data_IF_420944111600
#
_entry.id   IF_420944111600
#
_cell.length_a   1.000
_cell.length_b   1.000
_cell.length_c   1.000
_cell.angle_alpha   90.00
_cell.angle_beta   90.00
_cell.angle_gamma   90.00
#
_symmetry.space_group_name_H-M   'P 1'
#
loop_
_entity.id
_entity.type
_entity.pdbx_description
1 polymer ?
#
# COMPACT_ATOMS: atom_id res chain seq x y z
N UNK A 1 -29.93 -87.80 -28.02
CA UNK A 1 -29.28 -86.80 -28.88
C UNK A 1 -30.12 -85.58 -28.86
N UNK A 2 -31.21 -85.10 -29.18
CA UNK A 2 -32.26 -84.25 -28.92
C UNK A 2 -32.46 -83.33 -27.93
N UNK A 3 -32.74 -84.66 -26.71
CA UNK A 3 -32.71 -83.94 -25.17
C UNK A 3 -31.67 -83.35 -24.79
N UNK A 4 -30.57 -83.47 -24.46
CA UNK A 4 -29.05 -83.25 -23.88
C UNK A 4 -28.88 -81.89 -25.15
N UNK A 5 -28.58 -81.48 -26.47
CA UNK A 5 -28.92 -80.48 -27.33
C UNK A 5 -29.65 -79.57 -26.58
N UNK A 6 -31.33 -80.20 -26.41
CA UNK A 6 -32.26 -78.90 -25.67
C UNK A 6 -31.56 -78.15 -24.45
N UNK A 7 -31.17 -79.23 -23.25
CA UNK A 7 -30.97 -78.87 -22.31
C UNK A 7 -29.35 -77.98 -22.21
N UNK A 8 -28.37 -78.67 -23.59
CA UNK A 8 -27.06 -77.12 -23.67
C UNK A 8 -27.60 -75.70 -23.89
N UNK A 9 -28.70 -76.05 -24.58
CA UNK A 9 -29.38 -74.82 -25.34
C UNK A 9 -30.13 -73.88 -24.16
N UNK A 10 -30.98 -74.33 -23.27
CA UNK A 10 -31.72 -73.71 -22.47
C UNK A 10 -30.61 -72.88 -21.55
N UNK A 11 -29.52 -74.08 -21.02
CA UNK A 11 -28.31 -73.52 -20.00
C UNK A 11 -27.70 -72.48 -20.29
N UNK A 12 -27.17 -72.18 -21.79
CA UNK A 12 -26.64 -71.17 -22.15
C UNK A 12 -27.15 -69.78 -22.51
N UNK A 13 -28.70 -70.03 -22.59
CA UNK A 13 -29.92 -68.99 -22.83
C UNK A 13 -29.77 -68.24 -21.54
N UNK A 14 -29.18 -69.02 -20.49
CA UNK A 14 -29.81 -68.47 -18.66
C UNK A 14 -28.63 -67.96 -18.54
N UNK A 15 -27.30 -68.50 -18.97
CA UNK A 15 -26.35 -67.56 -18.76
C UNK A 15 -26.13 -66.05 -19.62
N UNK A 16 -26.82 -65.86 -20.46
CA UNK A 16 -26.73 -64.49 -21.40
C UNK A 16 -27.89 -63.71 -20.11
N UNK A 17 -28.83 -63.73 -19.33
CA UNK A 17 -29.46 -63.02 -19.00
C UNK A 17 -28.76 -62.50 -17.47
N UNK A 18 -27.22 -62.62 -16.75
CA UNK A 18 -26.78 -62.29 -16.31
C UNK A 18 -26.22 -60.58 -16.32
N UNK A 19 -27.35 -59.56 -16.76
CA UNK A 19 -26.81 -58.56 -17.14
C UNK A 19 -27.50 -57.38 -15.73
N UNK A 20 -26.10 -56.60 -15.63
CA UNK A 20 -25.95 -55.52 -14.70
C UNK A 20 -27.12 -56.00 -13.05
N UNK A 21 -26.04 -56.18 -12.31
CA UNK A 21 -25.83 -55.53 -10.90
C UNK A 21 -25.76 -54.22 -10.79
N UNK A 22 -26.42 -53.06 -11.23
CA UNK A 22 -26.29 -51.92 -11.06
C UNK A 22 -25.68 -51.81 -9.40
N UNK A 23 -24.56 -51.86 -9.43
CA UNK A 23 -23.99 -50.83 -7.62
C UNK A 23 -24.50 -49.99 -7.78
N UNK A 24 -25.44 -49.85 -6.83
CA UNK A 24 -26.32 -48.62 -6.17
C UNK A 24 -24.90 -47.37 -6.27
N UNK A 25 -25.15 -46.33 -6.35
CA UNK A 25 -24.14 -45.97 -6.36
C UNK A 25 -23.57 -45.08 -5.31
N UNK A 26 -22.81 -45.39 -4.42
CA UNK A 26 -22.05 -45.13 -3.08
C UNK A 26 -21.80 -43.71 -3.81
N UNK A 27 -22.67 -42.98 -3.57
CA UNK A 27 -22.35 -41.10 -3.13
C UNK A 27 -20.28 -41.56 -2.53
N UNK A 28 -19.61 -41.18 -4.21
CA UNK A 28 -18.42 -41.15 -3.89
C UNK A 28 -18.00 -40.19 -2.67
N UNK A 29 -17.58 -40.41 -1.51
CA UNK A 29 -17.12 -39.66 -0.59
C UNK A 29 -16.28 -38.73 -0.40
N UNK A 30 -16.33 -38.32 -1.90
CA UNK A 30 -15.43 -37.01 -2.09
C UNK A 30 -14.85 -37.06 -3.65
N UNK A 31 -16.28 -36.90 -4.44
CA UNK A 31 -16.32 -36.17 -5.52
C UNK A 31 -16.27 -35.00 -5.37
N UNK A 32 -15.26 -34.49 -6.08
CA UNK A 32 -14.85 -32.47 -6.01
C UNK A 32 -16.61 -32.16 -6.87
N UNK A 33 -17.17 -31.89 -6.52
CA UNK A 33 -18.29 -31.19 -6.91
C UNK A 33 -18.04 -30.30 -8.29
N UNK A 34 -19.10 -30.91 -9.77
CA UNK A 34 -18.15 -30.03 -10.84
C UNK A 34 -18.12 -28.59 -10.96
N UNK A 35 -18.66 -27.77 -9.92
CA UNK A 35 -18.41 -26.01 -10.07
C UNK A 35 -17.27 -26.19 -9.40
N UNK A 36 -16.87 -27.11 -8.30
CA UNK A 36 -15.54 -26.65 -7.67
C UNK A 36 -14.59 -27.34 -8.13
N UNK A 37 -14.58 -28.15 -9.56
CA UNK A 37 -13.71 -28.60 -10.10
C UNK A 37 -13.02 -27.88 -11.34
N UNK A 38 -14.22 -26.87 -12.18
CA UNK A 38 -14.15 -26.24 -13.10
C UNK A 38 -13.55 -24.86 -12.06
N UNK A 39 -13.80 -24.72 -10.97
CA UNK A 39 -12.75 -23.56 -10.68
C UNK A 39 -11.42 -23.63 -10.51
N UNK A 40 -11.16 -24.95 -9.97
CA UNK A 40 -9.70 -25.17 -9.43
C UNK A 40 -9.11 -25.20 -10.92
N UNK A 41 -10.08 -25.79 -11.69
CA UNK A 41 -8.81 -25.56 -13.13
C UNK A 41 -9.38 -24.08 -13.84
N UNK A 42 -9.92 -23.45 -13.90
CA UNK A 42 -9.67 -21.86 -13.89
C UNK A 42 -8.89 -21.52 -13.12
N UNK A 43 -8.45 -21.44 -12.12
CA UNK A 43 -7.35 -21.16 -11.24
C UNK A 43 -5.84 -21.65 -11.27
N UNK A 44 -5.75 -22.67 -11.82
CA UNK A 44 -4.86 -23.69 -12.38
C UNK A 44 -4.64 -22.96 -13.77
N UNK A 45 -5.21 -22.72 -14.74
CA UNK A 45 -5.47 -21.64 -15.92
C UNK A 45 -4.54 -20.81 -15.48
N UNK A 46 -5.17 -19.98 -14.62
CA UNK A 46 -4.68 -18.72 -14.25
C UNK A 46 -3.37 -17.98 -13.86
N UNK A 47 -2.90 -19.51 -13.10
CA UNK A 47 -1.65 -19.64 -12.22
C UNK A 47 -0.23 -19.80 -13.48
N UNK A 48 -0.72 -20.51 -14.54
CA UNK A 48 -0.18 -21.13 -15.85
C UNK A 48 0.15 -20.00 -17.04
N UNK A 49 -0.64 -19.02 -16.58
CA UNK A 49 -0.32 -17.47 -17.17
C UNK A 49 -1.50 -17.54 -18.81
N UNK A 50 -2.49 -18.64 -18.44
CA UNK A 50 -3.45 -19.28 -19.71
C UNK A 50 -4.72 -18.25 -19.66
N UNK A 51 -4.22 -16.92 -19.57
CA UNK A 51 -5.65 -16.40 -19.63
C UNK A 51 -6.81 -16.35 -20.32
N UNK A 52 -7.10 -16.66 -21.44
CA UNK A 52 -7.90 -17.07 -22.45
C UNK A 52 -8.46 -18.65 -21.54
N UNK A 53 -8.02 -19.31 -21.41
CA UNK A 53 -8.62 -20.57 -20.58
C UNK A 53 -9.22 -20.64 -19.28
N UNK A 54 -7.94 -19.56 -18.73
CA UNK A 54 -8.83 -19.26 -17.50
C UNK A 54 -10.40 -19.00 -17.52
N UNK A 55 -10.44 -18.02 -17.89
CA UNK A 55 -11.86 -17.17 -18.44
C UNK A 55 -12.95 -17.91 -18.53
N UNK A 56 -12.40 -19.31 -19.72
CA UNK A 56 -13.39 -19.50 -20.35
C UNK A 56 -14.19 -20.62 -19.18
N UNK A 57 -12.80 -21.16 -18.25
CA UNK A 57 -13.26 -22.17 -16.97
C UNK A 57 -14.37 -21.43 -16.36
N UNK A 58 -13.76 -20.27 -15.86
CA UNK A 58 -14.82 -18.88 -15.12
C UNK A 58 -16.11 -19.03 -15.76
N UNK A 59 -16.38 -19.02 -16.85
CA UNK A 59 -17.36 -18.29 -17.41
C UNK A 59 -18.16 -19.76 -17.54
N UNK A 60 -17.79 -20.69 -18.20
CA UNK A 60 -18.45 -22.03 -18.15
C UNK A 60 -19.11 -22.23 -16.40
N UNK A 61 -18.04 -22.12 -15.59
CA UNK A 61 -18.94 -22.09 -13.98
C UNK A 61 -19.88 -20.85 -13.78
N UNK A 62 -19.77 -20.16 -13.95
CA UNK A 62 -20.74 -18.82 -14.00
C UNK A 62 -22.02 -19.23 -14.96
N UNK A 63 -22.04 -19.90 -16.06
CA UNK A 63 -23.22 -20.37 -16.61
C UNK A 63 -23.89 -21.59 -16.10
N UNK A 64 -23.06 -22.06 -15.90
CA UNK A 64 -23.61 -23.56 -15.96
C UNK A 64 -24.11 -23.67 -13.95
N UNK A 65 -23.42 -23.05 -13.23
CA UNK A 65 -23.81 -23.00 -11.79
C UNK A 65 -23.45 -21.87 -11.14
N UNK A 66 -24.63 -20.89 -11.55
CA UNK A 66 -24.89 -19.34 -11.08
C UNK A 66 -25.28 -19.41 -9.57
N UNK A 67 -25.41 -20.22 -8.78
CA UNK A 67 -25.92 -20.17 -7.45
C UNK A 67 -24.55 -21.24 -6.96
N UNK A 68 -23.51 -21.27 -7.60
CA UNK A 68 -22.37 -22.40 -6.63
C UNK A 68 -21.79 -21.06 -5.50
N UNK A 69 -21.61 -21.57 -4.43
CA UNK A 69 -20.73 -21.22 -3.36
C UNK A 69 -19.62 -20.47 -3.78
N UNK A 70 -18.77 -20.77 -4.90
CA UNK A 70 -17.53 -19.99 -5.58
C UNK A 70 -17.83 -19.44 -6.86
N UNK A 71 -19.06 -19.09 -6.75
CA UNK A 71 -19.42 -18.37 -7.97
C UNK A 71 -18.77 -16.77 -7.89
N UNK A 72 -18.76 -16.20 -6.46
CA UNK A 72 -18.56 -14.62 -6.44
C UNK A 72 -17.05 -15.14 -6.34
N UNK A 73 -15.94 -16.17 -6.04
CA UNK A 73 -14.63 -16.28 -6.08
C UNK A 73 -14.19 -16.11 -7.57
N UNK A 74 -15.12 -16.73 -8.45
CA UNK A 74 -15.14 -17.27 -10.13
C UNK A 74 -15.18 -16.07 -10.74
N UNK A 75 -15.84 -14.95 -10.55
CA UNK A 75 -16.15 -13.22 -11.13
C UNK A 75 -15.33 -12.86 -10.95
N UNK A 76 -14.69 -12.62 -9.54
CA UNK A 76 -13.80 -12.16 -9.24
C UNK A 76 -12.07 -12.43 -9.84
N UNK A 77 -12.24 -13.93 -9.81
CA UNK A 77 -10.80 -14.39 -10.87
C UNK A 77 -10.79 -14.29 -12.41
N UNK A 78 -11.93 -14.18 -12.72
CA UNK A 78 -12.27 -13.87 -14.20
C UNK A 78 -11.72 -12.38 -14.28
N UNK A 79 -11.60 -11.53 -13.35
CA UNK A 79 -11.00 -10.12 -13.23
C UNK A 79 -9.97 -9.86 -13.10
N UNK A 80 -8.95 -11.10 -12.52
CA UNK A 80 -7.69 -11.09 -11.82
C UNK A 80 -7.06 -11.74 -13.33
N UNK A 81 -7.91 -12.76 -14.03
CA UNK A 81 -6.79 -13.29 -15.31
C UNK A 81 -7.09 -12.04 -16.73
N UNK A 82 -7.57 -11.35 -16.31
CA UNK A 82 -7.49 -10.09 -17.15
C UNK A 82 -6.24 -9.29 -16.59
N UNK A 83 -6.43 -8.95 -15.27
CA UNK A 83 -5.74 -7.86 -14.88
C UNK A 83 -4.44 -8.45 -14.81
N UNK A 84 -3.54 -9.53 -14.59
CA UNK A 84 -2.48 -10.23 -14.54
C UNK A 84 -1.92 -11.01 -16.41
N UNK A 85 -3.04 -10.27 -17.14
CA UNK A 85 -2.83 -10.30 -19.12
C UNK A 85 -2.27 -8.97 -18.96
N UNK A 86 -2.95 -7.90 -18.57
CA UNK A 86 -2.45 -6.88 -19.13
C UNK A 86 -2.31 -6.71 -20.13
N UNK A 87 -1.77 -5.04 -20.18
CA UNK A 87 -2.14 -4.25 -22.01
C UNK A 87 -3.69 -3.76 -21.53
N UNK A 88 -4.02 -2.55 -22.27
CA UNK A 88 -4.89 -1.47 -21.87
C UNK A 88 -6.31 -2.31 -22.46
N UNK A 89 -7.00 -2.73 -22.80
CA UNK A 89 -7.80 -3.64 -23.21
C UNK A 89 -8.27 -4.78 -22.53
N UNK A 90 -7.09 -5.46 -21.75
CA UNK A 90 -7.42 -6.58 -20.59
C UNK A 90 -7.56 -5.64 -19.60
N UNK A 91 -6.95 -4.28 -18.89
CA UNK A 91 -7.10 -3.76 -17.92
C UNK A 91 -8.76 -2.99 -17.92
N UNK A 92 -9.12 -2.59 -19.53
CA UNK A 92 -10.09 -1.90 -18.72
C UNK A 92 -11.16 -3.25 -18.81
N UNK A 93 -11.31 -4.39 -19.32
CA UNK A 93 -12.42 -5.77 -18.81
C UNK A 93 -11.94 -5.89 -17.48
N UNK A 94 -10.85 -5.70 -17.00
CA UNK A 94 -10.48 -6.43 -15.84
C UNK A 94 -11.60 -5.20 -14.64
N UNK A 95 -11.15 -3.95 -15.08
CA UNK A 95 -12.38 -3.01 -14.26
C UNK A 95 -13.82 -3.68 -14.36
N UNK A 96 -14.35 -3.59 -15.44
CA UNK A 96 -15.51 -3.71 -15.66
C UNK A 96 -15.95 -5.22 -15.12
N UNK A 97 -15.15 -6.28 -14.77
CA UNK A 97 -15.24 -7.25 -14.26
C UNK A 97 -15.42 -7.12 -12.69
N UNK A 98 -14.51 -6.12 -12.14
CA UNK A 98 -14.44 -5.82 -10.77
C UNK A 98 -15.51 -4.94 -10.42
N UNK A 99 -16.08 -4.57 -10.85
CA UNK A 99 -17.51 -3.91 -10.98
C UNK A 99 -18.74 -4.45 -11.47
N UNK A 100 -18.06 -5.33 -12.11
CA UNK A 100 -19.39 -6.50 -11.75
C UNK A 100 -20.00 -6.96 -10.66
N UNK A 101 -18.39 -7.76 -9.99
CA UNK A 101 -18.36 -8.58 -8.65
C UNK A 101 -18.80 -7.68 -7.33
N UNK A 102 -18.59 -6.32 -7.89
CA UNK A 102 -19.32 -5.14 -6.54
C UNK A 102 -20.29 -5.27 -6.97
N UNK A 103 -21.16 -4.81 -7.96
CA UNK A 103 -22.62 -4.93 -7.75
C UNK A 103 -23.54 -6.18 -7.57
N UNK A 104 -22.85 -7.71 -8.05
CA UNK A 104 -23.36 -8.84 -7.76
C UNK A 104 -23.19 -9.60 -6.66
N UNK A 105 -22.06 -8.93 -5.59
CA UNK A 105 -21.41 -9.15 -4.85
C UNK A 105 -21.25 -8.18 -3.68
N UNK A 106 -21.79 -6.90 -2.99
CA UNK A 106 -21.93 -5.86 -2.29
C UNK A 106 -21.12 -6.30 -1.42
N UNK A 107 -21.63 -7.14 -0.18
CA UNK A 107 -21.13 -7.29 1.15
C UNK A 107 -20.22 -8.45 1.10
N UNK A 108 -19.73 -9.02 0.09
CA UNK A 108 -18.17 -10.22 -0.21
C UNK A 108 -17.46 -9.29 0.61
N UNK A 109 -16.49 -9.78 1.52
CA UNK A 109 -15.33 -9.75 2.06
C UNK A 109 -14.78 -8.84 0.73
N UNK A 110 -14.14 -9.71 -0.43
CA UNK A 110 -13.28 -9.26 -1.38
C UNK A 110 -13.88 -7.92 -1.97
N UNK A 111 -14.98 -7.39 -2.22
CA UNK A 111 -15.49 -6.44 -2.51
C UNK A 111 -14.46 -4.98 -2.24
N UNK A 112 -13.78 -4.76 -0.95
CA UNK A 112 -12.85 -3.86 -1.01
C UNK A 112 -11.48 -4.30 -1.95
N UNK A 113 -11.28 -5.82 -2.04
CA UNK A 113 -9.77 -6.20 -3.04
C UNK A 113 -9.84 -5.59 -4.37
N UNK A 114 -11.64 -5.94 -4.74
CA UNK A 114 -12.07 -5.65 -6.23
C UNK A 114 -12.11 -4.17 -5.91
N UNK A 115 -12.34 -3.32 -5.37
CA UNK A 115 -12.33 -1.96 -5.86
C UNK A 115 -10.38 -1.35 -5.51
N UNK A 116 -10.25 -1.67 -5.01
CA UNK A 116 -8.80 -1.58 -5.09
C UNK A 116 -7.58 -1.89 -6.28
N UNK A 117 -8.36 -3.30 -6.64
CA UNK A 117 -8.30 -3.62 -7.98
C UNK A 117 -8.47 -2.69 -9.63
N UNK A 118 -9.91 -2.26 -9.08
CA UNK A 118 -9.98 -1.31 -10.19
C UNK A 118 -9.06 0.24 -10.14
N UNK A 119 -8.96 0.40 -8.81
CA UNK A 119 -8.04 1.23 -8.87
C UNK A 119 -6.55 0.88 -9.23
N UNK A 120 -6.10 0.27 -8.74
CA UNK A 120 -4.91 -0.10 -9.44
C UNK A 120 -5.04 -0.52 -11.37
N UNK A 121 -5.76 -0.98 -11.73
CA UNK A 121 -5.75 -1.15 -12.72
C UNK A 121 -6.08 0.51 -13.68
N UNK A 122 -6.75 1.22 -13.14
CA UNK A 122 -6.91 2.44 -13.80
C UNK A 122 -5.16 3.52 -13.75
N UNK A 123 -4.92 3.08 -12.39
CA UNK A 123 -3.09 3.43 -11.82
C UNK A 123 -3.02 3.04 -12.89
N UNK A 124 -2.08 1.62 -13.44
CA UNK A 124 -2.09 1.06 -14.65
C UNK A 124 -1.56 1.81 -16.09
N UNK A 125 -2.78 2.46 -15.83
CA UNK A 125 -3.05 3.28 -17.35
C UNK A 125 -3.11 4.42 -17.10
N UNK A 126 -2.30 5.00 -16.27
CA UNK A 126 -2.22 6.39 -16.05
C UNK A 126 -0.61 6.85 -16.95
N UNK A 127 -0.99 8.06 -17.85
CA UNK A 127 -0.08 8.60 -18.71
C UNK A 127 0.97 9.38 -17.93
N UNK A 128 1.89 9.74 -18.58
CA UNK A 128 3.13 10.71 -18.04
C UNK A 128 1.97 11.89 -18.02
N UNK A 129 2.03 13.31 -17.43
CA UNK A 129 1.43 14.45 -17.17
C UNK A 129 1.40 15.15 -18.08
N UNK A 130 1.98 15.23 -19.45
CA UNK A 130 1.79 15.71 -20.43
C UNK A 130 0.94 15.31 -21.36
N UNK A 131 0.59 14.19 -21.44
CA UNK A 131 -0.83 13.46 -21.99
C UNK A 131 -2.14 13.44 -21.51
N UNK A 132 -2.90 12.71 -22.01
CA UNK A 132 -4.16 12.83 -22.03
C UNK A 132 -4.33 11.61 -20.97
N UNK A 133 -5.07 12.93 -19.21
CA UNK A 133 -4.85 12.23 -18.04
C UNK A 133 -6.88 11.69 -17.74
N UNK A 134 -7.22 11.21 -18.66
CA UNK A 134 -8.40 10.62 -18.80
C UNK A 134 -8.75 9.63 -17.59
N UNK A 135 -7.25 8.84 -17.86
CA UNK A 135 -7.06 7.34 -16.38
C UNK A 135 -7.10 7.80 -15.09
N UNK A 136 -6.16 9.15 -14.93
CA UNK A 136 -5.65 9.78 -14.15
C UNK A 136 -7.00 10.19 -12.51
N UNK A 137 -7.71 11.60 -14.06
CA UNK A 137 -8.91 11.56 -13.11
C UNK A 137 -10.15 10.38 -13.14
N UNK A 138 -9.93 9.19 -13.96
CA UNK A 138 -10.85 8.08 -13.87
C UNK A 138 -10.10 7.60 -11.99
N UNK A 139 -8.92 7.16 -12.08
CA UNK A 139 -8.72 6.73 -10.53
C UNK A 139 -8.41 7.64 -9.89
N UNK A 140 -8.91 9.36 -9.56
CA UNK A 140 -9.66 9.89 -8.61
C UNK A 140 -10.70 9.58 -8.53
N UNK A 141 -11.66 9.09 -9.26
CA UNK A 141 -12.80 9.17 -9.03
C UNK A 141 -13.54 7.61 -8.49
N UNK A 142 -12.90 6.67 -8.70
CA UNK A 142 -12.34 5.57 -8.16
C UNK A 142 -12.03 5.69 -6.73
N UNK A 143 -10.97 6.52 -5.95
CA UNK A 143 -10.66 6.45 -5.26
C UNK A 143 -11.47 7.13 -4.15
N UNK A 144 -12.51 8.50 -4.50
CA UNK A 144 -13.16 8.82 -3.70
C UNK A 144 -14.51 7.98 -3.39
N UNK A 145 -14.66 7.12 -4.11
CA UNK A 145 -15.31 6.07 -4.58
C UNK A 145 -15.77 4.69 -3.09
N UNK A 146 -14.19 4.64 -3.10
CA UNK A 146 -13.46 3.90 -2.35
C UNK A 146 -13.69 4.38 -0.85
N UNK A 147 -13.39 5.86 -0.75
CA UNK A 147 -13.28 6.58 0.73
C UNK A 147 -14.58 6.58 1.16
N UNK A 148 -15.81 6.42 -0.10
CA UNK A 148 -17.20 6.76 0.65
C UNK A 148 -17.60 5.82 0.91
N UNK A 149 -17.45 4.53 0.38
CA UNK A 149 -17.99 3.17 0.56
C UNK A 149 -16.80 2.04 1.51
N UNK A 150 -15.94 2.45 1.70
CA UNK A 150 -14.86 1.96 2.36
C UNK A 150 -13.95 2.37 3.31
N UNK A 151 -14.84 3.64 4.00
CA UNK A 151 -14.32 4.29 5.41
C UNK A 151 -13.35 4.03 6.36
N UNK A 152 -14.01 2.33 7.02
CA UNK A 152 -13.34 1.71 7.63
C UNK A 152 -12.29 1.02 7.60
N UNK A 153 -11.84 0.65 5.99
CA UNK A 153 -10.92 -0.23 5.60
C UNK A 153 -9.43 0.11 5.84
N UNK A 154 -8.53 -0.50 6.54
CA UNK A 154 -6.87 -0.86 6.85
C UNK A 154 -6.82 -0.50 5.68
N UNK A 155 -6.97 -0.36 4.52
CA UNK A 155 -6.39 0.11 3.04
C UNK A 155 -6.67 1.64 3.16
N UNK A 156 -7.07 2.34 4.02
CA UNK A 156 -7.53 3.79 3.70
C UNK A 156 -6.14 4.63 3.86
N UNK A 157 -5.45 4.59 4.47
CA UNK A 157 -4.09 5.42 4.66
C UNK A 157 -3.33 5.18 2.97
N UNK A 158 -3.28 4.10 2.80
CA UNK A 158 -2.54 3.59 1.83
C UNK A 158 -3.59 4.23 0.65
N UNK A 159 -4.61 4.13 0.02
CA UNK A 159 -5.59 4.52 -0.91
C UNK A 159 -5.21 6.25 -0.79
N UNK A 160 -5.20 6.93 0.72
CA UNK A 160 -4.78 8.37 0.61
C UNK A 160 -3.85 8.81 -0.15
N UNK A 161 -2.72 8.05 0.37
CA UNK A 161 -1.52 7.98 -0.47
C UNK A 161 -1.37 7.86 -2.19
N UNK A 162 -2.64 7.11 -2.31
CA UNK A 162 -2.63 6.86 -3.63
C UNK A 162 -3.49 8.05 -4.47
N UNK A 163 -4.24 8.96 -3.99
CA UNK A 163 -4.82 9.96 -4.20
C UNK A 163 -3.88 10.96 -4.80
N UNK A 164 -3.11 10.90 -3.11
CA UNK A 164 -1.80 12.20 -3.55
C UNK A 164 -1.05 11.57 -4.63
N UNK A 165 -0.32 11.05 -4.65
CA UNK A 165 0.29 10.42 -6.11
C UNK A 165 -0.17 10.46 -7.46
N UNK A 166 -1.77 10.73 -7.28
CA UNK A 166 -2.16 10.92 -8.39
C UNK A 166 -2.49 12.31 -8.33
N UNK A 167 -2.72 12.68 -7.77
CA UNK A 167 -3.22 14.48 -7.97
C UNK A 167 -1.89 14.96 -8.09
N UNK A 168 -0.61 14.64 -7.55
CA UNK A 168 0.85 15.02 -8.03
C UNK A 168 1.17 15.13 -9.88
N UNK A 169 0.38 14.44 -10.74
CA UNK A 169 0.26 13.98 -11.83
C UNK A 169 -0.81 14.85 -12.57
N UNK A 170 -1.95 15.16 -11.87
CA UNK A 170 -2.18 16.46 -12.67
C UNK A 170 -2.23 17.71 -12.08
N UNK A 171 -1.14 17.68 -11.31
CA UNK A 171 -0.53 19.03 -10.70
C UNK A 171 0.83 19.42 -11.57
N UNK A 172 1.40 18.63 -12.12
CA UNK A 172 2.73 18.42 -12.70
C UNK A 172 1.75 18.78 -14.18
N UNK A 173 1.21 17.90 -14.86
CA UNK A 173 0.82 18.41 -15.71
C UNK A 173 0.30 20.26 -16.07
N UNK A 174 -0.41 20.53 -15.34
CA UNK A 174 -0.76 21.36 -15.00
C UNK A 174 0.65 23.06 -15.02
N UNK A 175 1.37 22.62 -13.99
CA UNK A 175 2.86 22.66 -13.89
C UNK A 175 3.59 23.38 -15.13
N UNK A 176 3.38 22.18 -15.84
CA UNK A 176 4.67 22.40 -17.18
C UNK A 176 3.59 23.13 -18.07
N UNK A 177 2.35 23.60 -18.14
CA UNK A 177 1.49 24.24 -18.66
C UNK A 177 1.75 25.57 -18.10
N UNK A 178 1.37 26.04 -16.99
CA UNK A 178 2.28 27.33 -16.37
C UNK A 178 3.64 27.84 -17.03
N UNK A 179 4.18 27.12 -16.68
CA UNK A 179 5.66 27.13 -16.84
C UNK A 179 6.00 27.54 -18.56
N UNK A 180 5.28 26.63 -19.60
CA UNK A 180 5.24 27.06 -20.86
C UNK A 180 4.70 28.40 -21.36
N UNK A 181 3.55 29.04 -20.34
CA UNK A 181 2.82 30.01 -20.32
C UNK A 181 4.02 31.51 -20.22
N UNK A 182 4.54 31.31 -18.77
CA UNK A 182 5.34 31.80 -18.39
C UNK A 182 6.88 32.15 -19.46
N UNK A 183 7.54 31.06 -19.73
CA UNK A 183 8.44 31.07 -21.18
C UNK A 183 7.95 32.49 -22.33
N UNK A 184 7.32 31.91 -22.55
CA UNK A 184 6.20 32.81 -23.65
C UNK A 184 6.24 34.52 -23.53
N UNK A 185 6.49 34.59 -21.65
CA UNK A 185 5.58 35.85 -21.31
C UNK A 185 4.08 36.17 -21.29
N UNK A 186 3.51 34.76 -21.43
CA UNK A 186 2.07 34.98 -21.11
C UNK A 186 1.92 34.87 -19.68
N UNK A 187 1.77 35.96 -19.11
CA UNK A 187 1.39 36.31 -17.55
C UNK A 187 0.14 35.95 -17.24
N UNK A 188 -0.67 36.34 -17.73
CA UNK A 188 -1.93 35.86 -17.19
C UNK A 188 -2.70 34.52 -17.48
N UNK A 189 -1.79 34.20 -18.29
CA UNK A 189 -2.22 32.26 -19.00
C UNK A 189 -1.59 31.47 -17.62
N UNK A 190 -0.13 31.96 -17.32
CA UNK A 190 0.54 31.31 -16.33
C UNK A 190 -0.06 31.67 -15.19
N UNK A 191 -0.31 32.53 -14.37
CA UNK A 191 -0.86 32.61 -13.00
C UNK A 191 -2.09 32.12 -13.04
N UNK A 192 -2.87 32.10 -14.15
CA UNK A 192 -4.24 31.42 -14.00
C UNK A 192 -3.57 29.90 -13.56
N UNK A 193 -2.83 29.25 -14.30
CA UNK A 193 -2.66 27.84 -13.98
C UNK A 193 -2.07 27.59 -12.80
N UNK A 194 -1.35 28.10 -12.39
CA UNK A 194 -0.82 28.26 -10.80
C UNK A 194 -1.51 28.37 -9.64
N UNK A 195 -2.53 29.50 -10.01
CA UNK A 195 -3.36 29.28 -8.82
C UNK A 195 -4.53 28.28 -8.81
N UNK A 196 -4.55 27.62 -9.91
CA UNK A 196 -5.36 26.52 -9.82
C UNK A 196 -4.47 25.16 -9.23
N UNK A 197 -3.49 25.28 -9.29
CA UNK A 197 -2.57 24.04 -8.51
C UNK A 197 -2.91 23.99 -7.16
N UNK A 198 -2.35 25.60 -6.61
CA UNK A 198 -2.40 26.03 -5.29
C UNK A 198 -3.70 25.76 -4.55
N UNK A 199 -4.90 25.93 -5.38
CA UNK A 199 -6.37 25.90 -5.08
C UNK A 199 -6.65 24.52 -5.04
N UNK A 200 -6.18 23.62 -5.93
CA UNK A 200 -6.84 22.40 -6.29
C UNK A 200 -6.23 21.20 -5.45
N UNK A 201 -4.34 21.21 -5.22
CA UNK A 201 -3.71 20.59 -5.19
C UNK A 201 -2.93 21.19 -3.78
N UNK A 202 -3.40 21.12 -2.75
CA UNK A 202 -2.63 21.87 -1.48
C UNK A 202 -1.74 21.21 -0.59
N UNK A 203 -1.78 19.62 -1.22
CA UNK A 203 -0.22 18.74 -0.97
C UNK A 203 0.53 18.44 -1.70
N UNK A 204 0.30 19.01 -2.54
CA UNK A 204 1.34 18.64 -4.31
C UNK A 204 2.55 18.80 -3.50
N UNK A 205 3.43 17.85 -3.92
CA UNK A 205 5.00 17.50 -3.65
C UNK A 205 5.92 18.26 -3.66
N UNK A 206 5.02 19.62 -5.46
CA UNK A 206 6.84 20.35 -5.84
C UNK A 206 5.59 22.00 -5.72
N UNK A 207 4.70 21.77 -4.61
CA UNK A 207 3.90 23.09 -4.70
C UNK A 207 5.18 24.50 -4.33
N UNK A 208 5.54 24.26 -3.25
CA UNK A 208 7.06 24.97 -3.17
C UNK A 208 7.70 25.99 -4.54
N UNK A 209 7.78 24.90 -5.45
CA UNK A 209 8.20 25.58 -7.06
C UNK A 209 7.29 26.47 -7.45
N UNK A 210 5.80 25.98 -7.47
CA UNK A 210 4.54 26.84 -8.13
C UNK A 210 4.35 27.90 -7.24
N UNK A 211 4.41 28.12 -5.70
CA UNK A 211 4.40 29.21 -5.02
C UNK A 211 5.11 30.43 -5.28
N UNK A 212 6.70 29.72 -5.53
CA UNK A 212 7.99 30.47 -6.13
C UNK A 212 8.02 31.43 -7.12
N UNK A 213 7.24 30.54 -8.62
CA UNK A 213 7.13 30.69 -9.75
C UNK A 213 5.98 32.08 -9.56
N UNK A 214 4.98 31.94 -8.83
CA UNK A 214 3.97 33.23 -8.54
C UNK A 214 4.51 34.17 -7.69
N UNK A 215 5.23 34.37 -6.90
CA UNK A 215 5.91 35.09 -6.19
C UNK A 215 7.06 35.52 -6.79
N UNK A 216 7.74 35.12 -8.01
CA UNK A 216 8.57 35.85 -8.95
C UNK A 216 7.62 36.79 -10.12
N UNK A 217 6.62 36.06 -10.62
CA UNK A 217 6.01 36.71 -11.56
C UNK A 217 4.96 38.01 -11.06
N UNK A 218 4.47 38.18 -9.54
CA UNK A 218 4.08 39.18 -8.68
C UNK A 218 4.83 40.20 -8.56
N UNK A 219 6.06 40.31 -7.97
CA UNK A 219 7.15 40.81 -7.64
C UNK A 219 7.82 41.94 -8.84
N UNK A 220 7.71 40.61 -10.11
CA UNK A 220 8.53 41.63 -11.67
C UNK A 220 7.07 42.52 -11.70
N UNK A 221 5.85 42.53 -11.55
CA UNK A 221 5.20 43.55 -11.74
C UNK A 221 5.14 45.23 -11.42
N UNK A 222 4.49 46.03 -11.58
CA UNK A 222 4.74 47.58 -11.52
C UNK A 222 3.72 47.53 -10.27
N UNK A 223 2.81 47.07 -9.93
CA UNK A 223 1.59 47.43 -8.95
C UNK A 223 2.27 46.97 -7.62
N UNK A 224 1.71 47.69 -6.96
CA UNK A 224 2.34 47.55 -5.39
C UNK A 224 1.15 46.28 -4.69
N UNK A 225 -0.22 46.25 -5.43
CA UNK A 225 -1.15 45.22 -5.25
C UNK A 225 -0.46 44.26 -5.03
N UNK A 226 0.45 44.22 -6.16
CA UNK A 226 0.90 42.93 -6.89
C UNK A 226 1.94 42.15 -5.88
N UNK A 227 2.99 43.10 -5.28
CA UNK A 227 3.64 43.12 -4.73
C UNK A 227 4.04 42.65 -3.34
N UNK A 228 2.51 42.78 -2.82
CA UNK A 228 1.86 42.42 -1.66
C UNK A 228 1.20 40.96 -1.57
N UNK A 229 0.96 40.69 -2.86
CA UNK A 229 1.22 38.86 -3.64
C UNK A 229 2.47 38.69 -3.51
N UNK A 230 3.10 38.85 -4.20
CA UNK A 230 4.42 38.36 -4.55
C UNK A 230 5.01 37.99 -2.49
N UNK A 231 5.13 38.71 -1.90
CA UNK A 231 5.16 38.99 -0.08
C UNK A 231 4.50 37.61 0.27
N UNK A 232 3.21 37.60 -0.20
CA UNK A 232 1.76 36.19 0.28
C UNK A 232 2.65 34.85 0.25
N UNK A 233 2.89 34.95 -1.29
CA UNK A 233 3.36 33.75 -1.57
C UNK A 233 4.78 33.14 -1.06
N UNK A 234 5.74 34.08 -0.74
CA UNK A 234 7.39 33.90 -0.62
C UNK A 234 6.58 33.86 0.75
N UNK A 235 6.26 34.25 1.61
CA UNK A 235 5.68 33.96 3.09
C UNK A 235 5.08 32.93 3.23
N UNK A 236 4.08 32.08 2.63
CA UNK A 236 4.16 30.80 2.27
C UNK A 236 5.16 30.10 2.42
N UNK A 237 6.12 29.83 1.27
CA UNK A 237 6.88 29.50 1.41
C UNK A 237 7.93 29.50 2.52
N UNK A 238 8.28 30.67 3.51
CA UNK A 238 8.79 30.27 4.50
C UNK A 238 8.52 30.19 5.71
N UNK A 239 7.15 30.08 5.31
CA UNK A 239 5.93 29.05 6.45
C UNK A 239 5.81 27.85 6.48
N UNK A 240 6.02 27.08 5.45
CA UNK A 240 5.64 25.73 5.02
C UNK A 240 6.78 24.68 4.50
N UNK A 241 8.09 25.23 3.74
CA UNK A 241 8.63 24.78 3.10
C UNK A 241 9.71 24.59 3.56
N UNK A 242 10.16 24.57 4.58
CA UNK A 242 11.49 24.63 5.33
C UNK A 242 12.50 23.55 4.12
N UNK A 243 12.57 22.97 3.79
CA UNK A 243 13.07 21.96 3.19
C UNK A 243 13.27 22.18 1.70
N UNK A 244 12.51 22.90 1.12
CA UNK A 244 12.56 23.77 -0.38
C UNK A 244 14.23 24.37 -0.67
N UNK A 245 14.56 24.15 -2.19
CA UNK A 245 15.63 24.68 -2.51
C UNK A 245 15.31 25.98 -2.27
N UNK A 246 13.89 26.95 -3.18
CA UNK A 246 13.70 28.06 -2.89
C UNK A 246 13.49 28.59 -1.33
N UNK A 247 13.55 27.83 -0.63
CA UNK A 247 13.58 28.26 1.16
C UNK A 247 14.12 29.91 1.49
N UNK A 248 15.50 29.23 1.16
CA UNK A 248 16.44 30.21 1.29
C UNK A 248 16.08 31.70 0.53
N UNK A 249 16.42 31.83 -0.55
CA UNK A 249 15.76 32.87 -1.94
C UNK A 249 14.37 33.46 -1.24
N UNK A 250 13.22 32.36 -1.07
CA UNK A 250 12.14 33.50 -0.80
C UNK A 250 12.46 33.90 0.64
N UNK A 251 12.67 33.61 1.49
CA UNK A 251 12.97 34.51 2.83
C UNK A 251 13.97 35.56 2.53
N UNK A 252 15.00 35.44 1.31
CA UNK A 252 15.54 37.16 1.15
C UNK A 252 15.20 37.85 0.61
N UNK A 253 13.98 37.52 -0.64
CA UNK A 253 13.04 38.28 -1.34
C UNK A 253 11.96 38.87 -0.30
N UNK A 254 11.41 38.41 0.69
CA UNK A 254 10.55 38.85 1.99
C UNK A 254 11.33 40.08 2.18
N UNK A 255 12.04 39.76 2.63
CA UNK A 255 13.61 40.98 3.36
C UNK A 255 13.42 42.53 2.33
N UNK A 256 13.99 41.88 0.71
CA UNK A 256 13.94 43.11 -0.17
C UNK A 256 12.51 43.96 0.14
N UNK A 257 11.57 43.15 -0.05
CA UNK A 257 10.15 43.55 -0.33
C UNK A 257 10.02 43.99 0.73
N UNK A 258 10.52 44.12 1.80
CA UNK A 258 10.43 44.87 3.29
C UNK A 258 8.99 44.07 3.93
N UNK A 259 8.80 42.94 4.15
CA UNK A 259 8.00 41.83 4.92
C UNK A 259 8.97 40.93 5.61
N UNK A 260 8.03 41.21 6.71
CA UNK A 260 8.85 40.03 7.91
C UNK A 260 8.65 38.76 7.87
N UNK A 261 9.87 38.18 7.65
CA UNK A 261 9.85 36.30 7.56
C UNK A 261 9.12 35.74 8.55
N UNK A 262 7.66 34.93 8.19
CA UNK A 262 6.86 34.53 9.46
C UNK A 262 7.75 33.07 10.33
N UNK A 263 7.37 32.63 10.99
CA UNK A 263 7.76 31.67 11.93
C UNK A 263 7.32 30.38 11.24
N UNK A 264 8.35 29.14 10.92
CA UNK A 264 8.55 27.87 10.60
C UNK A 264 6.93 27.06 10.83
N UNK A 265 5.41 27.12 10.40
CA UNK A 265 4.77 26.47 10.61
C UNK A 265 5.23 24.55 10.66
N UNK A 266 5.59 23.80 12.14
CA UNK A 266 6.00 22.90 12.01
C UNK A 266 4.89 21.51 11.58
N UNK A 267 3.58 21.75 11.56
CA UNK A 267 2.83 21.10 10.87
C UNK A 267 2.84 20.85 9.49
N UNK A 268 2.81 22.12 8.94
CA UNK A 268 3.04 22.61 7.07
C UNK A 268 4.70 21.89 6.94
N UNK A 269 5.69 21.91 7.18
CA UNK A 269 6.66 21.77 6.95
C UNK A 269 6.51 19.65 7.37
N UNK A 270 6.49 19.17 8.29
CA UNK A 270 6.21 17.66 8.30
C UNK A 270 5.21 17.03 7.33
N UNK A 271 4.04 17.79 6.42
CA UNK A 271 3.58 17.05 5.65
C UNK A 271 3.97 17.36 4.27
N UNK A 272 4.86 18.85 4.33
CA UNK A 272 5.24 18.86 3.22
C UNK A 272 6.78 17.27 3.05
N UNK A 273 7.19 17.61 4.46
CA UNK A 273 8.46 16.49 4.58
C UNK A 273 7.71 14.92 4.06
N UNK A 274 6.22 14.71 4.62
CA UNK A 274 6.17 13.51 3.77
C UNK A 274 5.37 13.10 2.67
N UNK A 275 5.80 14.19 1.84
CA UNK A 275 5.22 14.73 0.57
C UNK A 275 6.58 14.34 -0.59
N UNK A 276 7.50 15.10 -0.29
CA UNK A 276 8.82 14.48 -0.42
C UNK A 276 9.44 13.52 -0.66
N UNK A 277 9.20 13.08 -1.93
CA UNK A 277 9.35 12.16 -2.27
C UNK A 277 11.57 11.77 -2.30
N UNK A 278 11.79 11.08 -0.90
CA UNK A 278 13.52 10.71 -0.22
C UNK A 278 13.76 10.08 -1.72
N UNK A 279 15.23 10.95 -1.74
CA UNK A 279 16.11 11.19 -3.20
C UNK A 279 16.53 9.45 -3.11
N UNK A 280 16.46 8.63 -3.89
CA UNK A 280 16.60 7.09 -3.32
C UNK A 280 18.13 6.92 -3.39
N UNK A 281 18.55 6.56 -1.72
CA UNK A 281 19.68 6.13 -1.69
C UNK A 281 20.51 5.16 -2.26
N UNK A 282 21.82 5.23 -2.43
CA UNK A 282 23.07 5.00 -3.24
C UNK A 282 22.73 3.32 -2.81
N UNK A 283 21.87 2.81 -3.75
CA UNK A 283 21.96 1.04 -4.37
C UNK A 283 23.03 0.95 -4.83
N UNK A 284 23.54 -0.03 -5.45
CA UNK A 284 25.01 -0.57 -5.67
C UNK A 284 24.15 -1.34 -7.16
N UNK A 285 23.34 -1.57 -6.94
CA UNK A 285 22.37 -2.83 -8.10
C UNK A 285 21.96 -1.71 -9.03
N UNK A 286 20.96 -0.51 -8.48
CA UNK A 286 20.40 0.24 -9.41
C UNK A 286 20.43 0.23 -10.63
N UNK A 287 21.50 0.95 -11.12
CA UNK A 287 22.06 0.90 -12.64
C UNK A 287 21.59 -0.65 -13.64
N UNK A 288 21.30 -1.37 -12.82
CA UNK A 288 21.56 -3.14 -13.45
C UNK A 288 19.44 -3.25 -13.23
N UNK A 289 19.12 -2.72 -12.43
CA UNK A 289 17.94 -2.56 -11.71
C UNK A 289 17.06 -1.74 -12.92
N UNK A 290 17.22 -0.06 -13.17
CA UNK A 290 16.90 0.64 -14.20
C UNK A 290 17.29 0.15 -15.67
N UNK A 291 18.55 -0.10 -16.12
CA UNK A 291 18.58 -0.96 -17.05
C UNK A 291 17.44 -2.21 -17.81
N UNK A 292 17.35 -2.74 -16.44
CA UNK A 292 16.01 -4.09 -16.51
C UNK A 292 14.43 -3.22 -16.68
N UNK A 293 14.40 -2.25 -16.16
CA UNK A 293 13.35 -1.24 -16.45
C UNK A 293 13.49 -0.92 -17.35
N UNK A 294 14.27 0.18 -18.16
CA UNK A 294 14.29 0.87 -18.86
C UNK A 294 14.10 -0.20 -20.77
N UNK A 295 14.38 -1.62 -20.33
CA UNK A 295 14.33 -2.49 -21.19
C UNK A 295 12.91 -3.53 -21.07
N UNK A 296 12.29 -3.12 -20.10
CA UNK A 296 10.80 -3.77 -19.89
C UNK A 296 10.71 -5.43 -19.30
N UNK A 297 11.96 -5.35 -19.04
CA UNK A 297 12.17 -6.65 -17.73
C UNK A 297 11.88 -6.93 -16.17
N UNK A 298 11.55 -5.24 -15.97
CA UNK A 298 10.91 -5.47 -14.26
C UNK A 298 9.41 -4.67 -14.81
N UNK A 299 8.29 -4.70 -14.63
CA UNK A 299 7.00 -4.13 -14.61
C UNK A 299 7.26 -3.15 -13.14
N UNK A 300 6.46 -2.08 -13.19
CA UNK A 300 6.88 -0.85 -12.47
C UNK A 300 5.71 -2.09 -10.70
N UNK A 301 6.29 -1.83 -9.54
CA UNK A 301 5.21 -3.33 -8.84
C UNK A 301 3.76 -2.62 -8.93
N UNK A 302 2.94 -3.73 -8.52
CA UNK A 302 1.93 -3.45 -8.79
C UNK A 302 1.32 -2.85 -7.70
N UNK A 303 0.70 -1.54 -8.00
CA UNK A 303 -0.04 -1.04 -6.55
C UNK A 303 -1.24 -1.88 -5.33
N UNK A 304 -2.02 -2.79 -5.94
CA UNK A 304 -2.63 -4.08 -5.18
C UNK A 304 -1.78 -4.48 -4.66
N UNK A 305 -0.78 -5.11 -4.74
CA UNK A 305 -0.02 -6.44 -4.15
C UNK A 305 0.93 -5.43 -3.10
N UNK A 306 1.32 -4.39 -3.43
CA UNK A 306 2.19 -3.06 -2.76
C UNK A 306 0.81 -3.07 -1.03
N UNK A 307 -0.35 -2.73 -1.39
CA UNK A 307 -1.09 -2.39 -0.29
C UNK A 307 -1.20 -3.57 0.70
N UNK A 308 -1.42 -4.79 -0.07
CA UNK A 308 -1.95 -6.34 0.20
C UNK A 308 -0.40 -6.76 1.20
N UNK A 309 0.21 -6.25 0.79
CA UNK A 309 2.11 -6.39 1.83
C UNK A 309 2.26 -6.00 2.83
N UNK A 310 1.66 -4.30 2.66
CA UNK A 310 1.87 -3.58 3.78
C UNK A 310 0.58 -3.36 5.01
N UNK A 311 -0.58 -4.11 4.82
CA UNK A 311 -1.26 -3.99 5.61
C UNK A 311 -1.51 -5.14 6.60
N UNK A 312 -0.60 -6.41 5.27
CA UNK A 312 -0.38 -7.43 5.85
C UNK A 312 0.85 -7.55 7.18
N UNK A 313 1.73 -6.60 6.81
CA UNK A 313 3.11 -6.92 7.73
C UNK A 313 2.91 -5.85 8.93
N UNK A 314 1.69 -4.67 8.78
CA UNK A 314 1.08 -3.68 9.70
C UNK A 314 0.44 -4.67 10.86
N UNK A 315 -0.54 -6.17 10.50
CA UNK A 315 -1.36 -6.75 10.96
C UNK A 315 -0.28 -7.73 11.54
N UNK A 316 0.94 -8.31 11.38
CA UNK A 316 1.96 -9.10 11.89
C UNK A 316 2.85 -8.39 12.78
N UNK A 317 3.05 -6.64 12.58
CA UNK A 317 3.59 -6.09 13.80
C UNK A 317 2.41 -5.91 14.89
N UNK A 318 1.08 -5.86 14.71
CA UNK A 318 0.53 -5.66 15.83
C UNK A 318 0.04 -6.97 17.03
N UNK A 319 0.27 -7.98 15.92
CA UNK A 319 0.03 -9.09 16.80
C UNK A 319 1.22 -9.59 17.25
N UNK A 320 2.51 -9.31 17.03
CA UNK A 320 3.88 -9.41 17.52
C UNK A 320 3.56 -8.13 19.46
N UNK A 321 3.56 -7.26 19.07
CA UNK A 321 3.30 -6.37 20.10
C UNK A 321 2.24 -7.22 20.99
N UNK A 322 1.09 -7.20 20.54
CA UNK A 322 0.15 -7.92 21.48
C UNK A 322 0.28 -9.29 22.13
N UNK A 323 1.43 -10.36 21.11
CA UNK A 323 1.86 -11.00 21.93
C UNK A 323 3.27 -10.76 22.96
N UNK A 324 4.02 -9.95 22.69
CA UNK A 324 4.77 -9.38 23.69
C UNK A 324 4.26 -8.59 25.01
N UNK A 325 3.26 -7.83 24.79
CA UNK A 325 2.53 -7.35 25.96
C UNK A 325 1.79 -8.90 27.02
N UNK A 326 1.11 -9.77 26.07
CA UNK A 326 0.27 -10.83 26.92
C UNK A 326 1.91 -11.84 27.69
N UNK A 327 2.62 -11.55 27.01
CA UNK A 327 4.05 -12.28 27.54
C UNK A 327 4.22 -11.69 28.46
N UNK A 328 4.50 -10.05 28.70
CA UNK A 328 4.89 -9.38 29.60
C UNK A 328 3.60 -9.40 31.14
N UNK A 329 2.54 -9.46 30.38
CA UNK A 329 1.00 -9.46 31.71
C UNK A 329 1.63 -11.11 32.48
N UNK A 330 1.76 -11.89 31.40
CA UNK A 330 1.84 -13.31 32.14
C UNK A 330 3.23 -13.59 32.72
N UNK A 331 4.51 -13.00 32.72
CA UNK A 331 5.58 -13.01 33.40
C UNK A 331 5.52 -11.97 35.01
N UNK A 332 4.45 -11.04 34.68
CA UNK A 332 4.32 -10.44 36.30
C UNK A 332 3.59 -11.02 37.32
N UNK A 333 2.62 -12.30 36.87
CA UNK A 333 1.96 -13.04 37.56
C UNK A 333 2.88 -14.36 38.21
N UNK A 334 3.87 -14.91 37.38
CA UNK A 334 4.71 -15.61 38.08
C UNK A 334 5.43 -15.37 38.85
N UNK A 335 6.24 -13.58 38.67
CA UNK A 335 6.55 -13.27 40.10
C UNK A 335 6.27 -12.80 40.90
N UNK A 336 4.38 -12.49 41.20
CA UNK A 336 3.99 -12.63 42.14
C UNK A 336 4.05 -13.62 43.11
N UNK A 337 3.15 -14.95 42.35
CA UNK A 337 3.22 -16.46 42.62
C UNK A 337 4.41 -16.76 43.17
N UNK A 338 5.63 -16.20 42.66
CA UNK A 338 6.79 -16.47 43.71
C UNK A 338 6.87 -15.93 45.02
N UNK A 339 6.54 -14.80 44.52
CA UNK A 339 6.99 -13.82 46.56
C UNK A 339 5.71 -14.37 47.11
N UNK A 340 5.34 -15.14 46.85
CA UNK A 340 3.16 -15.61 47.53
C UNK A 340 3.89 -16.73 47.97
N UNK A 341 4.51 -17.52 47.10
CA UNK A 341 5.15 -18.94 47.91
C UNK A 341 6.53 -18.94 48.80
N UNK A 342 6.99 -17.75 48.25
CA UNK A 342 8.07 -17.93 49.21
C UNK A 342 8.04 -17.22 50.53
N UNK A 343 7.16 -16.11 50.78
CA UNK A 343 6.89 -15.27 51.98
C UNK A 343 5.89 -16.54 52.95
N UNK A 344 5.45 -17.60 51.78
CA UNK A 344 3.94 -18.79 53.02
C UNK A 344 5.26 -19.74 53.26
N UNK A 345 6.08 -19.95 52.88
CA UNK A 345 7.26 -21.12 53.26
C UNK A 345 8.52 -20.45 54.27
N UNK A 346 8.17 -19.22 54.89
CA UNK A 346 9.34 -18.81 55.55
C UNK A 346 9.27 -18.48 56.97
N UNK A 347 8.25 -19.30 58.13
CA UNK A 347 7.44 -19.18 59.09
C UNK A 347 7.39 -20.57 59.59
N UNK A 348 8.82 -21.02 59.54
CA UNK A 348 9.10 -21.91 61.21
C UNK A 348 10.52 -22.67 61.16
N UNK A 349 10.62 -22.70 62.81
CA UNK A 349 12.18 -22.95 63.22
C UNK A 349 13.49 -22.53 63.40
N UNK A 350 13.34 -21.82 64.63
CA UNK A 350 14.32 -21.25 65.45
C UNK A 350 15.45 -22.02 66.03
N UNK A 351 16.13 -21.70 66.00
CA UNK A 351 17.73 -22.83 66.88
C UNK A 351 19.29 -21.81 67.15
N UNK A 352 19.34 -20.90 67.91
CA UNK A 352 21.08 -20.44 68.78
C UNK A 352 22.35 -21.00 68.17
N UNK A 353 22.54 -20.24 69.14
CA UNK A 353 24.47 -19.95 69.35
C UNK A 353 25.32 -19.68 67.96
N UNK A 354 26.55 -19.24 68.47
CA UNK A 354 27.43 -18.96 69.65
C UNK A 354 28.80 -17.47 69.08
N UNK A 355 29.09 -17.09 70.08
CA UNK A 355 29.90 -15.73 70.08
C UNK A 355 31.48 -16.17 69.30
N UNK A 356 31.62 -14.60 69.05
CA UNK A 356 33.51 -14.39 69.14
C UNK A 356 34.08 -14.25 67.60
N UNK A 357 34.40 -12.91 67.85
CA UNK A 357 35.79 -12.07 68.38
C UNK A 357 36.82 -11.05 67.07
N UNK A 358 36.92 -9.90 67.73
CA UNK A 358 37.60 -9.09 66.89
C UNK A 358 37.66 -8.74 65.05
N UNK A 359 37.37 -7.42 65.32
CA UNK A 359 38.73 -6.80 65.81
C UNK A 359 39.46 -5.48 64.66
N UNK A 360 39.76 -4.66 64.08
CA UNK A 360 40.26 -3.58 63.42
C UNK A 360 40.46 -3.44 61.45
N UNK A 361 40.01 -1.78 61.44
CA UNK A 361 40.29 -0.90 61.56
C UNK A 361 40.93 -0.30 59.86
N UNK A 362 40.09 1.13 60.02
CA UNK A 362 40.76 1.82 59.01
C UNK A 362 40.95 0.78 57.42
N UNK A 363 40.37 1.93 55.96
CA UNK A 363 40.53 3.41 55.89
C UNK A 363 40.20 3.38 54.37
N UNK A 364 39.48 4.26 53.72
CA UNK A 364 39.71 4.87 52.51
C UNK A 364 40.76 6.18 52.37
N UNK A 365 41.06 6.61 50.52
CA UNK A 365 40.12 7.28 50.56
C UNK A 365 39.91 6.98 48.95
N UNK A 366 38.75 7.84 48.15
CA UNK A 366 39.19 8.92 47.01
C UNK A 366 39.91 8.88 46.34
N UNK A 367 39.84 9.09 44.90
CA UNK A 367 40.14 10.14 43.73
C UNK A 367 41.28 9.38 42.62
N UNK A 368 40.03 9.43 41.37
CA UNK A 368 40.30 10.54 40.24
C UNK A 368 39.19 10.65 39.42
N UNK A 369 38.49 11.92 39.32
CA UNK A 369 38.13 12.40 37.72
C UNK A 369 38.97 12.75 36.84
N UNK A 370 38.71 13.29 35.94
CA UNK A 370 39.47 14.06 34.61
C UNK A 370 40.33 13.55 33.78
N UNK A 371 40.43 14.21 32.76
CA UNK A 371 40.45 14.41 31.53
C UNK A 371 40.48 13.29 30.26
N UNK A 372 39.15 13.90 29.50
CA UNK A 372 39.34 13.42 28.02
C UNK A 372 38.14 14.74 27.32
N UNK A 373 38.25 15.69 27.47
CA UNK A 373 37.97 16.75 26.43
C UNK A 373 38.80 17.77 25.86
N UNK A 374 39.65 17.17 24.82
CA UNK A 374 40.61 18.58 24.00
C UNK A 374 40.84 18.09 22.27
N UNK A 375 40.64 17.94 21.50
CA UNK A 375 41.35 17.78 20.76
C UNK A 375 40.59 18.53 19.49
N UNK A 376 40.93 19.57 19.28
CA UNK A 376 39.99 20.98 18.08
C UNK A 376 41.65 21.47 17.76
N UNK A 377 41.84 21.39 16.26
CA UNK A 377 43.18 22.21 15.65
C UNK A 377 44.90 21.92 15.99
N UNK A 378 44.98 21.20 14.66
CA UNK A 378 45.90 21.86 13.59
C UNK A 378 46.86 21.41 12.88
N UNK A 379 47.17 21.17 11.75
CA UNK A 379 48.01 21.10 11.11
C UNK A 379 47.50 21.67 9.83
N UNK A 380 47.74 22.58 9.42
CA UNK A 380 47.79 22.84 7.38
C UNK A 380 49.76 23.02 7.52
N UNK A 381 50.57 22.30 6.79
CA UNK A 381 51.78 22.63 6.35
C UNK A 381 51.67 21.87 4.74
#
# INVERSE_FOLDING_TARGET
MRFIVRCVVTLALLALVGGCSQKSARLQKGVVPPDQNLFDTGSDYLRKGQYIKSRLAFQTLLNTYPDSDVAAEAYFAMGDSFYEEGGTENLLQAEDQYKNFIVFYPQHPRAVDAQLKIISANYKLINTPDRDQQYTRRTLDEIAQFERRFGDSDYLPIVRQWRSTVEDVLARGDYGVGKFYADRGNVLGAVGRYQEIVEKYPDYAELDMVLYNLGQIYEQSRSEKDHEKAKEYYGEIARGFPFSPHYTEAVERLGTLGAEVPEVDAEMAARHRANLKEPEGFSPLKPLVDFGKALGFVPPPDQYEVAQRAVEAEKAREAELAAAEARAAAGDDILIETEIRQSASGADASGAATAEGAASTGSGPEAEREKASSRYKRKQD
#
